data_IF_624622676953
#
_entry.id   IF_624622676953
#
_cell.length_a   1.000
_cell.length_b   1.000
_cell.length_c   1.000
_cell.angle_alpha   90.00
_cell.angle_beta   90.00
_cell.angle_gamma   90.00
#
_symmetry.space_group_name_H-M   'P 1'
#
loop_
_entity.id
_entity.type
_entity.pdbx_description
1 polymer ?
#
# COMPACT_ATOMS: atom_id res chain seq x y z
N UNK A 1 1.24 -22.95 -3.48
CA UNK A 1 0.95 -21.32 -3.10
C UNK A 1 2.48 -21.01 -2.45
N UNK A 2 3.00 -21.28 -1.61
CA UNK A 2 3.92 -20.84 -0.62
C UNK A 2 4.85 -20.44 -1.91
N UNK A 3 5.72 -21.58 -3.08
CA UNK A 3 6.50 -21.42 -3.84
C UNK A 3 6.29 -20.33 -4.49
N UNK A 4 4.78 -20.02 -5.14
CA UNK A 4 4.46 -18.47 -6.03
C UNK A 4 4.70 -17.85 -5.22
N UNK A 5 4.07 -17.69 -4.24
CA UNK A 5 4.59 -16.25 -3.79
C UNK A 5 5.73 -15.47 -2.85
N UNK A 6 6.89 -17.11 -3.14
CA UNK A 6 8.05 -16.74 -2.62
C UNK A 6 8.95 -15.44 -3.80
N UNK A 7 8.35 -15.48 -4.97
CA UNK A 7 8.71 -14.96 -5.93
C UNK A 7 8.99 -13.74 -6.01
N UNK A 8 7.99 -13.40 -4.81
CA UNK A 8 7.62 -11.65 -4.37
C UNK A 8 9.02 -11.24 -3.21
N UNK A 9 9.08 -12.35 -2.72
CA UNK A 9 9.62 -11.86 -1.89
C UNK A 9 11.94 -12.91 -2.03
N UNK A 10 11.73 -12.65 -3.33
CA UNK A 10 13.22 -13.01 -4.44
C UNK A 10 13.69 -12.34 -5.21
N UNK A 11 15.10 -11.96 -4.58
CA UNK A 11 15.19 -10.46 -5.15
C UNK A 11 16.17 -10.40 -6.93
N UNK A 12 16.09 -12.19 -7.25
CA UNK A 12 15.83 -12.31 -8.40
C UNK A 12 14.94 -12.29 -9.62
N UNK A 13 13.85 -12.11 -9.02
CA UNK A 13 12.10 -12.16 -9.41
C UNK A 13 11.72 -10.59 -9.17
N UNK A 14 11.02 -10.44 -8.20
CA UNK A 14 10.24 -9.04 -8.00
C UNK A 14 10.14 -8.62 -6.81
N UNK A 15 11.31 -9.07 -5.63
CA UNK A 15 12.07 -8.09 -4.79
C UNK A 15 12.92 -7.06 -4.96
N UNK A 16 12.63 -6.26 -6.15
CA UNK A 16 13.08 -4.61 -6.27
C UNK A 16 13.28 -3.71 -5.47
N UNK A 17 14.22 -2.68 -5.71
CA UNK A 17 14.17 -1.51 -4.48
C UNK A 17 13.16 -1.25 -4.75
N UNK A 18 11.95 -0.62 -6.11
CA UNK A 18 10.82 -0.31 -6.01
C UNK A 18 9.44 -1.70 -6.66
N UNK A 19 8.75 -2.28 -5.37
CA UNK A 19 8.45 -3.50 -5.35
C UNK A 19 6.79 -2.87 -5.93
N UNK A 20 6.09 -3.82 -6.71
CA UNK A 20 6.39 -5.09 -7.57
C UNK A 20 6.08 -4.96 -9.01
N UNK A 21 7.41 -5.31 -10.03
CA UNK A 21 7.38 -4.70 -11.11
C UNK A 21 6.52 -6.15 -12.03
N UNK A 22 6.57 -5.07 -12.85
CA UNK A 22 5.14 -6.14 -13.83
C UNK A 22 5.69 -6.66 -14.51
N UNK A 23 7.16 -7.26 -14.45
CA UNK A 23 8.30 -8.27 -15.52
C UNK A 23 8.87 -8.64 -14.19
N UNK A 24 9.04 -10.45 -13.95
CA UNK A 24 10.12 -10.84 -13.26
C UNK A 24 11.64 -10.34 -13.85
N UNK A 25 12.78 -9.71 -12.74
CA UNK A 25 13.95 -9.12 -13.18
C UNK A 25 14.83 -9.83 -14.03
N UNK A 26 14.84 -11.62 -13.69
CA UNK A 26 15.19 -12.49 -14.58
C UNK A 26 15.04 -12.51 -15.97
N UNK A 27 13.89 -12.19 -15.98
CA UNK A 27 13.21 -12.73 -17.48
C UNK A 27 14.33 -11.10 -18.75
N UNK A 28 14.83 -12.19 -19.65
CA UNK A 28 15.58 -11.59 -21.02
C UNK A 28 15.22 -9.96 -21.16
N UNK A 29 13.90 -9.99 -20.95
CA UNK A 29 13.22 -8.53 -21.85
C UNK A 29 12.79 -7.49 -20.51
N UNK A 30 13.15 -7.59 -19.08
CA UNK A 30 13.35 -7.08 -18.08
C UNK A 30 13.91 -5.61 -18.47
N UNK A 31 13.37 -4.43 -17.52
CA UNK A 31 14.27 -3.68 -18.18
C UNK A 31 14.26 -2.73 -16.60
N UNK A 32 15.74 -2.12 -16.23
CA UNK A 32 15.68 -1.73 -14.88
C UNK A 32 14.61 0.39 -15.34
N UNK A 33 14.95 0.75 -16.23
CA UNK A 33 13.76 2.16 -16.16
C UNK A 33 12.30 1.20 -15.96
N UNK A 34 12.02 0.08 -16.40
CA UNK A 34 10.48 -0.32 -16.55
C UNK A 34 9.71 -0.68 -17.82
N UNK A 35 10.58 -0.06 -19.00
CA UNK A 35 10.22 0.39 -20.27
C UNK A 35 8.50 -0.24 -20.67
N UNK A 36 7.57 0.58 -20.00
CA UNK A 36 6.08 0.29 -19.70
C UNK A 36 6.18 -0.98 -18.88
N UNK A 37 5.72 -2.03 -19.20
CA UNK A 37 4.94 -3.21 -18.69
C UNK A 37 6.22 -4.47 -19.02
N UNK A 38 7.60 -4.12 -18.88
CA UNK A 38 8.87 -4.54 -19.08
C UNK A 38 9.60 -4.37 -17.59
N UNK A 39 9.11 -4.91 -16.84
CA UNK A 39 9.52 -3.92 -15.24
C UNK A 39 9.18 -2.65 -14.64
N UNK A 40 8.04 -1.91 -15.29
CA UNK A 40 7.42 -0.81 -14.99
C UNK A 40 6.62 -1.25 -13.76
N UNK A 41 6.56 -0.58 -12.42
CA UNK A 41 5.37 -0.39 -11.24
C UNK A 41 4.36 0.17 -11.17
N UNK A 42 3.02 -0.54 -11.28
CA UNK A 42 1.96 -0.24 -11.71
C UNK A 42 1.03 0.11 -10.33
N UNK A 43 0.77 1.17 -9.49
CA UNK A 43 -0.31 1.23 -8.68
C UNK A 43 -1.31 -0.06 -8.77
N UNK A 44 -2.30 -0.37 -10.02
CA UNK A 44 -3.37 -1.27 -9.92
C UNK A 44 -2.89 -2.88 -9.77
N UNK A 45 -1.77 -3.14 -10.76
CA UNK A 45 -1.56 -4.09 -10.15
C UNK A 45 -0.96 -4.59 -8.92
N UNK A 46 0.04 -3.43 -8.42
CA UNK A 46 0.03 -3.72 -6.84
C UNK A 46 -0.89 -3.85 -6.13
N UNK A 47 -2.11 -3.41 -6.25
CA UNK A 47 -3.34 -3.10 -5.43
C UNK A 47 -3.64 -4.18 -5.65
N UNK A 48 -3.99 -5.21 -6.47
CA UNK A 48 -4.35 -6.47 -7.00
C UNK A 48 -3.71 -7.96 -5.82
N UNK A 49 -2.33 -7.58 -6.31
CA UNK A 49 -1.42 -8.69 -5.53
C UNK A 49 -1.69 -8.04 -4.31
N UNK A 50 -1.82 -6.88 -3.46
CA UNK A 50 -2.23 -6.61 -2.39
C UNK A 50 -3.31 -7.42 -1.92
N UNK A 51 -4.33 -7.42 -2.15
CA UNK A 51 -5.50 -7.47 -2.02
C UNK A 51 -5.65 -9.05 -2.12
N UNK A 52 -4.98 -9.54 -2.90
CA UNK A 52 -4.55 -11.25 -2.98
C UNK A 52 -3.97 -11.84 -1.39
N UNK A 53 -2.59 -11.18 -1.14
CA UNK A 53 -2.41 -11.78 -0.46
C UNK A 53 -3.11 -11.38 1.03
N UNK A 54 -3.66 -10.20 1.44
CA UNK A 54 -4.74 -9.95 2.35
C UNK A 54 -5.91 -10.81 2.57
N UNK A 55 -6.40 -11.62 0.98
CA UNK A 55 -7.48 -12.49 1.38
C UNK A 55 -6.91 -13.84 1.78
N UNK A 56 -5.07 -13.96 1.62
CA UNK A 56 -4.95 -15.51 2.04
C UNK A 56 -4.19 -15.78 3.18
N UNK A 57 -3.98 -14.32 4.25
CA UNK A 57 -3.59 -14.28 5.35
C UNK A 57 -2.11 -14.08 5.25
N UNK A 58 -1.44 -13.32 4.14
CA UNK A 58 -0.14 -12.95 3.68
C UNK A 58 0.26 -11.26 4.35
N UNK A 59 -0.47 -10.82 5.38
CA UNK A 59 -0.65 -9.49 6.14
C UNK A 59 1.09 -8.76 6.25
N UNK A 60 1.95 -9.62 6.62
CA UNK A 60 2.72 -9.07 6.69
C UNK A 60 4.09 -8.71 5.32
N UNK A 61 3.92 -9.13 4.43
CA UNK A 61 4.27 -9.66 3.38
C UNK A 61 3.56 -8.15 2.41
N UNK A 62 2.58 -8.35 2.94
CA UNK A 62 1.61 -7.04 1.92
C UNK A 62 1.77 -5.57 2.66
N UNK A 63 1.92 -5.76 4.03
CA UNK A 63 2.58 -4.85 4.77
C UNK A 63 3.87 -3.87 3.95
N UNK A 64 5.20 -4.95 4.04
CA UNK A 64 6.24 -4.82 3.65
C UNK A 64 6.34 -3.94 2.16
N UNK A 65 5.59 -4.99 1.39
CA UNK A 65 5.37 -4.43 0.18
C UNK A 65 4.57 -3.10 -0.30
N UNK A 66 3.62 -2.92 0.19
CA UNK A 66 2.75 -1.73 0.50
C UNK A 66 3.58 -0.42 1.07
N UNK A 67 4.13 -0.62 2.19
CA UNK A 67 4.88 0.44 2.52
C UNK A 67 5.89 0.60 1.81
N UNK A 68 6.92 -0.26 1.04
CA UNK A 68 8.17 0.22 0.09
C UNK A 68 7.46 1.17 -1.28
N UNK A 69 6.60 0.60 -1.56
CA UNK A 69 5.73 1.18 -2.90
C UNK A 69 5.28 2.60 -2.59
N UNK A 70 4.70 3.07 -1.39
CA UNK A 70 4.58 4.22 -0.98
C UNK A 70 5.52 5.24 -0.87
N UNK A 71 6.28 4.57 0.19
CA UNK A 71 7.68 5.52 0.21
C UNK A 71 8.53 5.91 -0.62
N UNK A 72 8.16 4.63 -1.94
CA UNK A 72 8.39 5.49 -3.21
C UNK A 72 7.67 6.22 -3.96
N UNK A 73 7.06 6.34 -4.18
CA UNK A 73 6.05 7.12 -4.79
C UNK A 73 5.66 8.50 -3.86
N UNK A 74 5.85 8.71 -2.52
CA UNK A 74 6.49 10.01 -1.88
C UNK A 74 7.15 10.35 -2.23
N UNK A 75 8.49 9.75 -2.14
CA UNK A 75 9.96 10.39 -2.48
C UNK A 75 9.77 10.77 -3.87
N UNK A 76 9.43 10.38 -4.86
CA UNK A 76 9.39 10.80 -6.30
C UNK A 76 8.39 11.99 -6.35
N UNK A 77 7.22 12.14 -5.04
CA UNK A 77 6.33 13.16 -5.69
C UNK A 77 6.93 14.30 -5.21
N UNK A 78 7.75 14.36 -3.59
CA UNK A 78 8.69 15.24 -2.91
C UNK A 78 9.83 15.66 -4.41
N UNK A 79 10.49 14.81 -4.85
CA UNK A 79 11.04 15.62 -6.08
C UNK A 79 10.53 16.28 -7.01
N UNK A 80 9.47 15.99 -7.80
CA UNK A 80 8.83 16.13 -8.88
C UNK A 80 7.65 16.75 -9.20
N UNK A 81 6.84 16.84 -7.75
CA UNK A 81 5.84 17.90 -7.58
C UNK A 81 4.54 16.95 -8.15
N UNK A 82 4.57 15.70 -8.49
CA UNK A 82 3.60 14.91 -9.44
C UNK A 82 3.47 13.45 -8.93
N UNK A 83 2.99 12.53 -9.64
CA UNK A 83 2.11 11.49 -9.26
C UNK A 83 2.15 10.78 -10.88
N UNK A 84 2.88 9.73 -11.07
CA UNK A 84 3.12 8.95 -12.24
C UNK A 84 2.14 7.90 -12.21
N UNK A 85 2.11 7.95 -14.07
CA UNK A 85 1.29 6.71 -14.15
C UNK A 85 2.04 5.55 -13.94
N UNK A 86 3.35 5.21 -13.65
CA UNK A 86 4.19 4.14 -13.69
C UNK A 86 5.05 4.34 -13.09
N UNK A 87 6.05 3.56 -12.39
CA UNK A 87 7.42 3.76 -11.80
C UNK A 87 8.30 3.41 -12.46
N UNK A 88 9.85 3.48 -12.10
CA UNK A 88 11.28 2.76 -12.23
C UNK A 88 11.22 1.76 -11.10
N UNK A 89 11.22 0.51 -11.54
CA UNK A 89 11.61 -0.72 -10.42
C UNK A 89 13.04 -0.50 -9.63
N UNK A 90 13.49 0.03 -10.26
CA UNK A 90 15.51 0.43 -9.91
C UNK A 90 15.62 1.89 -9.09
N UNK A 91 15.75 2.71 -10.12
CA UNK A 91 16.16 3.91 -10.62
C UNK A 91 15.24 5.17 -9.64
N UNK A 92 14.33 4.52 -8.95
CA UNK A 92 13.98 6.28 -7.90
C UNK A 92 12.97 7.31 -8.49
N UNK A 93 12.65 7.00 -10.23
CA UNK A 93 11.99 8.09 -10.72
C UNK A 93 10.94 7.42 -11.70
N UNK A 94 10.04 7.50 -12.29
CA UNK A 94 9.24 7.59 -13.04
C UNK A 94 9.65 6.18 -14.11
N UNK A 95 8.94 5.96 -14.60
CA UNK A 95 8.94 4.57 -15.53
C UNK A 95 9.35 5.26 -16.94
N UNK A 96 9.60 4.42 -17.74
CA UNK A 96 9.89 5.56 -19.46
C UNK A 96 9.06 4.13 -20.34
N UNK A 97 8.05 4.73 -20.71
CA UNK A 97 7.24 5.81 -20.55
C UNK A 97 6.37 5.99 -19.32
N UNK A 98 6.07 7.25 -19.04
CA UNK A 98 5.10 7.47 -18.20
C UNK A 98 4.38 8.88 -18.23
N UNK A 99 3.00 8.76 -18.17
CA UNK A 99 2.39 10.01 -17.72
C UNK A 99 2.61 11.06 -16.27
N UNK A 100 2.96 12.15 -16.72
CA UNK A 100 2.97 13.02 -15.29
C UNK A 100 1.42 13.56 -14.90
N UNK A 101 1.09 13.94 -14.11
CA UNK A 101 -0.40 14.60 -13.37
C UNK A 101 -1.67 13.84 -13.27
N UNK A 102 -0.72 12.10 -13.19
CA UNK A 102 -1.47 10.73 -13.43
C UNK A 102 -2.77 10.64 -12.36
N UNK A 103 -3.47 10.87 -11.85
CA UNK A 103 -4.33 10.88 -10.38
C UNK A 103 -5.27 9.86 -10.90
N UNK A 104 -5.44 9.07 -12.13
CA UNK A 104 -6.31 7.84 -12.83
C UNK A 104 -6.07 6.82 -11.58
N UNK A 105 -5.48 5.76 -11.93
CA UNK A 105 -4.79 4.60 -11.18
C UNK A 105 -3.70 5.11 -10.06
N UNK A 106 -2.65 6.08 -10.42
CA UNK A 106 -2.08 6.34 -9.57
C UNK A 106 -2.72 7.09 -8.36
N UNK A 107 -3.86 7.13 -8.15
CA UNK A 107 -4.70 7.81 -6.99
C UNK A 107 -4.62 6.50 -5.92
N UNK A 108 -4.59 5.22 -6.31
CA UNK A 108 -4.34 4.27 -5.53
C UNK A 108 -2.93 4.53 -4.69
N UNK A 109 -2.16 4.39 -4.94
CA UNK A 109 -1.05 4.31 -4.06
C UNK A 109 -0.63 5.20 -2.60
N UNK A 110 -1.17 7.00 -2.91
CA UNK A 110 -1.09 7.44 -1.76
C UNK A 110 -2.66 7.70 -0.89
N UNK A 111 -3.42 6.80 -1.50
CA UNK A 111 -5.11 6.61 -0.94
C UNK A 111 -5.15 5.68 -0.58
N UNK A 112 -5.79 4.39 -1.42
CA UNK A 112 -6.21 3.02 -0.73
C UNK A 112 -5.07 2.05 -0.53
N UNK A 113 -3.97 2.18 -1.05
CA UNK A 113 -2.74 1.49 -0.55
C UNK A 113 -2.22 1.54 0.97
N UNK A 114 -2.12 3.21 1.27
CA UNK A 114 -1.80 4.08 2.64
C UNK A 114 -2.64 3.50 3.43
N UNK A 115 -4.14 4.02 3.39
CA UNK A 115 -5.43 3.50 3.79
C UNK A 115 -4.89 1.64 4.46
N UNK A 116 -5.45 1.23 3.59
CA UNK A 116 -5.47 -0.09 3.39
C UNK A 116 -4.32 -0.94 4.40
N UNK A 117 -3.29 -0.98 3.58
CA UNK A 117 -2.34 -1.23 3.99
C UNK A 117 -1.21 -1.09 5.22
N UNK A 118 -0.84 0.11 4.44
CA UNK A 118 -0.11 0.84 5.33
C UNK A 118 -0.25 1.21 7.08
N UNK A 119 -1.67 1.97 6.66
CA UNK A 119 -2.35 2.18 7.91
C UNK A 119 -3.14 0.79 8.75
N UNK A 120 -3.14 -0.23 7.96
CA UNK A 120 -3.77 -1.32 8.08
C UNK A 120 -4.91 -0.87 8.35
N UNK A 121 -5.80 -0.32 7.87
CA UNK A 121 -7.37 0.35 7.84
C UNK A 121 -8.65 -0.78 7.17
N UNK A 122 -9.03 -1.82 7.58
CA UNK A 122 -9.98 -2.40 6.53
C UNK A 122 -11.76 -2.30 6.87
N UNK A 123 -11.96 -1.43 6.41
CA UNK A 123 -13.74 -1.55 6.40
C UNK A 123 -14.16 -2.28 5.83
N UNK A 124 -15.43 -2.79 6.72
CA UNK A 124 -16.25 -3.76 6.50
C UNK A 124 -17.56 -3.04 6.54
N UNK A 125 -18.29 -2.29 5.38
CA UNK A 125 -18.84 -1.35 5.48
C UNK A 125 -20.27 -1.88 5.98
N UNK A 126 -20.80 -3.22 5.22
CA UNK A 126 -22.04 -4.11 5.57
C UNK A 126 -21.86 -4.62 6.66
N UNK A 127 -21.13 -4.83 7.13
CA UNK A 127 -21.37 -5.80 8.55
C UNK A 127 -20.90 -4.72 9.83
N UNK A 128 -20.83 -3.26 9.20
CA UNK A 128 -20.30 -2.05 10.01
C UNK A 128 -19.09 -2.86 11.62
N UNK A 129 -17.90 -3.19 10.31
CA UNK A 129 -16.64 -3.84 11.12
C UNK A 129 -15.63 -3.35 10.64
N UNK A 130 -14.84 -2.74 11.81
CA UNK A 130 -13.69 -2.02 11.41
C UNK A 130 -12.54 -3.28 11.50
N UNK A 131 -11.70 -3.11 11.20
CA UNK A 131 -10.41 -4.36 11.02
C UNK A 131 -8.89 -3.33 10.94
N UNK A 132 -8.23 -3.45 12.02
CA UNK A 132 -6.82 -2.94 12.27
C UNK A 132 -5.82 -3.67 12.22
N UNK A 133 -4.98 -3.83 11.62
CA UNK A 133 -3.70 -4.25 11.20
C UNK A 133 -2.40 -3.64 11.64
N UNK A 134 -2.37 -3.72 12.98
CA UNK A 134 -1.10 -2.15 13.39
C UNK A 134 0.25 -2.95 13.08
N UNK A 135 0.73 -2.52 12.19
CA UNK A 135 1.93 -2.59 11.40
C UNK A 135 3.04 -1.64 11.61
N UNK A 136 2.53 -0.29 11.10
CA UNK A 136 3.65 0.82 11.89
C UNK A 136 3.53 1.15 13.19
N UNK A 137 4.80 1.58 13.09
CA UNK A 137 5.74 2.03 14.94
C UNK A 137 5.28 3.68 14.01
N UNK A 138 5.21 4.31 13.50
CA UNK A 138 4.80 5.47 13.64
C UNK A 138 3.25 5.75 14.21
N UNK A 139 2.88 7.48 14.70
CA UNK A 139 1.84 7.76 14.83
C UNK A 139 0.82 8.26 13.51
N UNK A 140 0.39 8.45 13.63
CA UNK A 140 -1.10 8.30 12.59
C UNK A 140 -2.58 9.00 12.76
N UNK A 141 -2.66 9.66 12.07
CA UNK A 141 -4.22 10.16 12.33
C UNK A 141 -4.80 10.03 10.87
N UNK A 142 -6.26 9.43 10.94
CA UNK A 142 -7.32 9.79 9.57
C UNK A 142 -8.47 10.21 10.51
N UNK A 143 -9.20 11.51 9.63
CA UNK A 143 -10.18 12.52 10.28
C UNK A 143 -11.33 12.69 9.43
N UNK A 144 -12.34 12.40 9.66
CA UNK A 144 -13.20 12.27 8.52
C UNK A 144 -13.83 11.35 7.72
N UNK A 145 -12.85 10.08 7.92
CA UNK A 145 -13.43 8.79 7.01
C UNK A 145 -14.48 8.33 7.08
N UNK A 146 -14.96 8.36 5.66
CA UNK A 146 -16.63 8.35 5.25
C UNK A 146 -16.37 6.72 5.60
N UNK A 147 -17.85 6.14 6.24
CA UNK A 147 -18.00 4.73 6.31
C UNK A 147 -18.90 4.53 5.40
N UNK A 148 -19.31 4.38 4.06
CA UNK A 148 -20.22 4.47 3.68
C UNK A 148 -21.41 5.54 3.96
N UNK A 149 -22.43 5.29 3.88
CA UNK A 149 -23.65 6.36 4.27
C UNK A 149 -24.03 5.89 5.75
N UNK A 150 -23.15 5.32 6.51
CA UNK A 150 -23.78 5.24 7.66
C UNK A 150 -22.92 6.66 8.66
N UNK A 151 -22.18 7.53 8.49
CA UNK A 151 -21.35 8.22 9.16
C UNK A 151 -20.21 8.28 9.16
N UNK A 152 -19.26 9.15 9.40
CA UNK A 152 -17.58 9.44 9.37
C UNK A 152 -17.02 8.72 10.97
N UNK A 153 -16.03 8.25 10.17
CA UNK A 153 -14.78 7.96 11.82
C UNK A 153 -13.41 9.10 11.44
N UNK A 154 -13.31 9.07 13.31
CA UNK A 154 -11.63 9.27 13.16
C UNK A 154 -11.29 8.55 13.81
N UNK A 155 -9.67 8.07 13.58
CA UNK A 155 -8.99 7.12 13.94
C UNK A 155 -7.55 8.12 13.90
N UNK A 156 -7.39 7.62 15.57
CA UNK A 156 -5.81 8.45 15.98
C UNK A 156 -5.21 6.92 16.46
N UNK A 157 -3.87 7.06 16.20
CA UNK A 157 -3.06 5.82 16.52
C UNK A 157 -1.85 6.21 17.03
N UNK A 158 -0.79 6.27 18.03
CA UNK A 158 -0.21 6.27 19.22
C UNK A 158 0.95 5.91 18.12
N UNK A 159 2.33 6.11 18.55
CA UNK A 159 3.75 5.71 17.78
C UNK A 159 4.24 4.42 18.84
N UNK A 160 4.79 3.60 18.23
CA UNK A 160 5.06 2.11 19.63
C UNK A 160 5.46 2.92 20.52
N UNK A 161 6.13 3.86 20.72
CA UNK A 161 7.41 4.17 21.72
C UNK A 161 6.55 4.71 23.21
N UNK A 162 5.08 4.42 22.94
CA UNK A 162 3.90 5.41 23.94
C UNK A 162 3.30 4.44 24.43
N UNK A 163 2.64 3.46 23.56
CA UNK A 163 1.59 1.95 23.69
C UNK A 163 1.76 1.14 23.11
N UNK A 164 1.53 -0.28 23.01
CA UNK A 164 1.68 -0.95 22.81
C UNK A 164 0.05 -1.68 21.96
N UNK A 165 -0.15 -2.73 20.60
CA UNK A 165 -0.92 -3.28 20.31
C UNK A 165 -2.36 -2.20 20.41
N UNK A 166 -3.40 -2.53 20.99
CA UNK A 166 -4.82 -1.95 21.10
C UNK A 166 -4.49 -0.96 21.85
N UNK A 167 -3.70 -0.41 22.82
CA UNK A 167 -3.81 0.47 23.80
C UNK A 167 -3.49 1.84 22.66
N UNK A 168 -2.60 1.69 21.83
CA UNK A 168 -2.04 2.59 21.17
C UNK A 168 -3.68 3.38 19.92
N UNK A 169 -4.67 2.85 19.79
CA UNK A 169 -5.68 3.26 19.09
C UNK A 169 -6.83 3.85 19.78
N UNK A 170 -7.28 4.93 18.99
CA UNK A 170 -8.20 6.00 19.67
C UNK A 170 -9.44 5.76 18.68
N UNK A 171 -10.47 5.67 18.28
CA UNK A 171 -11.88 5.90 17.36
C UNK A 171 -12.93 6.71 18.39
N UNK A 172 -13.04 7.70 16.95
CA UNK A 172 -14.66 8.01 17.52
C UNK A 172 -15.22 7.69 16.17
N UNK A 173 -16.28 7.21 16.56
CA UNK A 173 -17.60 7.22 15.20
C UNK A 173 -18.78 8.00 15.80
N UNK A 174 -19.39 8.45 14.85
CA UNK A 174 -21.10 8.73 15.34
C UNK A 174 -22.15 8.10 15.05
N UNK A 175 -21.47 6.85 14.51
CA UNK A 175 -22.36 5.14 14.51
C UNK A 175 -21.75 4.55 15.25
N UNK A 176 -22.86 2.82 15.27
CA UNK A 176 -21.80 1.87 15.92
C UNK A 176 -21.38 1.11 15.03
N UNK A 177 -20.34 0.66 15.65
CA UNK A 177 -19.14 -0.16 14.77
C UNK A 177 -18.27 -0.99 15.84
N UNK A 178 -18.45 -2.10 15.52
CA UNK A 178 -17.45 -3.04 15.95
C UNK A 178 -16.14 -2.95 15.34
N UNK A 179 -15.47 -3.04 16.29
CA UNK A 179 -13.31 -2.79 16.18
C UNK A 179 -12.65 -4.32 16.48
N UNK A 180 -11.94 -4.25 15.51
CA UNK A 180 -10.78 -5.86 15.64
C UNK A 180 -9.43 -5.03 15.41
N UNK A 181 -8.64 -5.72 16.29
CA UNK A 181 -7.09 -5.00 16.52
C UNK A 181 -6.21 -6.23 16.28
N UNK A 182 -5.35 -6.09 15.61
CA UNK A 182 -4.61 -7.06 15.30
C UNK A 182 -2.99 -6.41 15.34
#
# INVERSE_FOLDING_TARGET
>A
MQSFIAHLDDERSFKRPHRIPTMSADCEHYTDNGDYWRGGVWAPTNYMVLKGLEKHGYHDLAFDIALNHVQHVANIFDETGTIWENYSPELGRQGIPAKSDFVGWGGLSLVSILIEFVFGIKMDVPNRSLTIHLKLDDAFSLKGLKFGNLGSLDIDVLPASKATGAERVRISADFPLEIVIY
#
